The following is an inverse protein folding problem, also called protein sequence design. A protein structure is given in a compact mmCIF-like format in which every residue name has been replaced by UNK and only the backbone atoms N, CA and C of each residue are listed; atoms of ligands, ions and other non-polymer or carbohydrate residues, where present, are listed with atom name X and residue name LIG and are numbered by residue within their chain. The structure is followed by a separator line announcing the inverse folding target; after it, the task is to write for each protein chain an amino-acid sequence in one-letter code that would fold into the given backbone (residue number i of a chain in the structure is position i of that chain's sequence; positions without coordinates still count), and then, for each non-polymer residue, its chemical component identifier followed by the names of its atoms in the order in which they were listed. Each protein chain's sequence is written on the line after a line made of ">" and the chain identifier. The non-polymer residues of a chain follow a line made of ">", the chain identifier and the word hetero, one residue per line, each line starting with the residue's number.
data_IF_598842279764
#
_entry.id   IF_598842279764
#
_cell.length_a   1.000
_cell.length_b   1.000
_cell.length_c   1.000
_cell.angle_alpha   90.00
_cell.angle_beta   90.00
_cell.angle_gamma   90.00
#
_symmetry.space_group_name_H-M   'P 1'
#
loop_
_entity.id
_entity.type
_entity.pdbx_description
1 polymer ?
#
# COMPACT_ATOMS: atom_id res chain seq x y z
N UNK A 1 1.66 23.57 -6.25
CA UNK A 1 2.27 22.97 -4.84
C UNK A 1 1.84 21.63 -5.43
N UNK A 2 3.02 20.66 -5.24
CA UNK A 2 2.26 18.90 -5.39
C UNK A 2 1.21 18.85 -4.20
N UNK A 3 0.44 17.48 -4.54
CA UNK A 3 -0.05 16.94 -3.52
C UNK A 3 0.26 15.67 -2.67
N UNK A 4 0.75 16.58 -1.58
CA UNK A 4 1.05 15.37 -0.57
C UNK A 4 0.37 13.66 -0.52
N UNK A 5 0.76 12.67 -0.84
CA UNK A 5 -0.10 11.57 -0.80
C UNK A 5 0.80 10.36 -0.20
N UNK A 6 0.52 9.66 0.63
CA UNK A 6 1.18 8.51 1.25
C UNK A 6 0.17 7.26 0.65
N UNK A 7 0.92 6.19 0.07
CA UNK A 7 0.50 4.79 -0.58
C UNK A 7 0.53 4.00 0.08
N UNK A 8 -0.57 2.99 0.33
CA UNK A 8 -1.06 1.58 0.76
C UNK A 8 -1.63 0.51 -0.17
N UNK A 9 -0.48 -0.01 -0.35
CA UNK A 9 -0.41 -1.22 -1.53
C UNK A 9 -0.01 -2.80 -0.90
N UNK A 10 -0.95 -3.74 -1.68
CA UNK A 10 -0.29 -4.85 -1.90
C UNK A 10 0.42 -5.04 -3.32
N UNK A 11 1.02 -5.05 -3.58
CA UNK A 11 1.58 -4.88 -5.52
C UNK A 11 1.33 -5.87 -6.01
N UNK A 12 0.74 -6.33 -6.70
CA UNK A 12 0.00 -7.09 -7.75
C UNK A 12 0.00 -5.74 -9.25
N UNK A 13 -0.09 -6.33 -10.49
CA UNK A 13 0.55 -5.87 -11.63
C UNK A 13 -0.26 -4.58 -11.84
N UNK A 14 -2.07 -4.52 -11.36
CA UNK A 14 -2.59 -3.06 -11.60
C UNK A 14 -1.56 -1.87 -10.18
N UNK A 15 -1.55 -2.28 -9.85
CA UNK A 15 -0.62 -2.11 -8.30
C UNK A 15 0.47 -1.16 -8.83
N UNK A 16 1.21 -2.54 -9.31
CA UNK A 16 2.59 -1.54 -10.24
C UNK A 16 2.58 0.16 -11.33
N UNK A 17 1.04 -0.32 -11.94
CA UNK A 17 0.80 0.63 -12.91
C UNK A 17 0.53 2.11 -11.50
N UNK A 18 -0.24 1.74 -10.54
CA UNK A 18 -0.53 2.90 -9.99
C UNK A 18 0.42 4.10 -9.42
N UNK A 19 1.29 2.43 -9.17
CA UNK A 19 2.51 3.01 -8.01
C UNK A 19 3.55 3.90 -9.43
N UNK A 20 4.02 3.46 -10.69
CA UNK A 20 4.09 4.40 -11.48
C UNK A 20 3.59 5.77 -11.72
N UNK A 21 2.08 5.30 -11.63
CA UNK A 21 1.23 7.04 -12.16
C UNK A 21 2.00 7.73 -10.99
N UNK A 22 1.74 7.41 -9.64
CA UNK A 22 2.08 7.82 -8.58
C UNK A 22 3.43 8.53 -8.57
N UNK A 23 4.07 8.15 -8.80
CA UNK A 23 5.74 8.35 -8.79
C UNK A 23 6.13 9.56 -9.96
N UNK A 24 5.97 9.54 -11.06
CA UNK A 24 5.93 10.33 -12.10
C UNK A 24 4.75 11.20 -12.76
N UNK A 25 3.77 11.02 -11.92
CA UNK A 25 2.66 12.79 -11.88
C UNK A 25 3.63 13.81 -11.19
N UNK A 26 3.22 15.24 -11.81
CA UNK A 26 4.00 15.79 -11.49
C UNK A 26 2.92 16.69 -10.31
N UNK A 27 2.11 15.74 -10.62
CA UNK A 27 0.66 16.62 -9.43
C UNK A 27 1.11 16.27 -7.81
N UNK A 28 1.38 15.06 -7.92
CA UNK A 28 1.81 14.34 -6.84
C UNK A 28 3.39 14.60 -6.27
N UNK A 29 3.04 14.44 -5.16
CA UNK A 29 4.21 14.15 -3.78
C UNK A 29 4.03 12.88 -2.89
N UNK A 30 4.31 11.83 -3.48
CA UNK A 30 4.14 10.67 -2.63
C UNK A 30 5.79 10.51 -1.92
N UNK A 31 5.46 10.23 -0.55
CA UNK A 31 6.17 10.62 0.45
C UNK A 31 6.43 9.42 1.14
N UNK A 32 5.91 8.26 0.87
CA UNK A 32 5.39 7.39 1.67
C UNK A 32 4.88 6.04 1.47
N UNK A 33 5.24 5.05 0.75
CA UNK A 33 4.71 3.63 1.35
C UNK A 33 4.31 2.54 1.99
N UNK A 34 3.62 2.30 1.57
CA UNK A 34 3.34 0.91 2.86
C UNK A 34 3.11 -0.62 2.12
N UNK A 35 3.29 -1.23 3.37
CA UNK A 35 2.52 -2.85 1.87
C UNK A 35 1.61 -3.63 3.09
N UNK A 36 0.97 -4.32 2.90
CA UNK A 36 -0.23 -5.53 3.16
C UNK A 36 -0.20 -6.28 2.85
N UNK A 37 -0.33 -7.37 3.06
CA UNK A 37 -0.89 -8.22 3.10
C UNK A 37 -2.00 -8.57 1.92
N UNK A 38 -2.46 -8.93 1.05
CA UNK A 38 -3.75 -9.16 0.43
C UNK A 38 -3.14 -10.16 -1.30
N UNK A 39 -3.12 -9.86 -2.39
CA UNK A 39 -2.54 -10.15 -3.40
C UNK A 39 -1.86 -11.46 -3.24
N UNK A 40 -1.01 -11.25 -2.52
CA UNK A 40 0.06 -12.02 -2.04
C UNK A 40 0.57 -11.93 -0.15
N UNK A 41 1.06 -12.76 -0.16
CA UNK A 41 1.38 -12.51 1.60
C UNK A 41 2.56 -11.01 1.90
N UNK A 42 2.52 -10.63 3.01
CA UNK A 42 3.04 -9.01 3.43
C UNK A 42 4.44 -9.23 2.56
N UNK A 43 5.07 -10.19 2.66
CA UNK A 43 6.57 -10.35 2.86
C UNK A 43 6.82 -10.55 1.03
N UNK A 44 5.66 -11.07 0.27
CA UNK A 44 5.78 -10.87 -1.28
C UNK A 44 5.54 -9.26 -1.83
N UNK A 45 4.44 -8.75 -1.05
CA UNK A 45 4.04 -7.98 -1.29
C UNK A 45 5.36 -6.66 -1.08
N UNK A 46 5.76 -6.70 -0.09
CA UNK A 46 6.85 -5.67 0.34
C UNK A 46 8.13 -5.70 -0.64
N UNK A 47 8.36 -7.23 -0.99
CA UNK A 47 9.66 -7.49 -2.18
C UNK A 47 9.04 -6.82 -3.23
N UNK A 48 7.85 -7.04 -3.79
CA UNK A 48 7.28 -6.38 -4.77
C UNK A 48 7.77 -4.85 -5.22
N UNK A 49 6.77 -4.25 -3.81
CA UNK A 49 7.15 -2.46 -3.96
C UNK A 49 8.86 -2.02 -4.14
N UNK A 50 9.72 -2.96 -3.14
CA UNK A 50 11.34 -2.80 -3.06
C UNK A 50 11.66 -2.88 -4.48
N UNK A 51 11.32 -4.07 -5.56
CA UNK A 51 12.03 -4.15 -6.42
C UNK A 51 11.43 -3.04 -7.76
N UNK A 52 10.22 -2.71 -7.44
CA UNK A 52 9.62 -1.24 -8.26
C UNK A 52 10.26 -0.20 -7.94
N UNK A 53 10.47 0.22 -6.72
CA UNK A 53 11.14 1.77 -6.25
C UNK A 53 12.28 1.21 -6.92
N UNK A 54 13.42 0.00 -6.71
CA UNK A 54 14.64 0.07 -7.66
C UNK A 54 14.63 -0.01 -8.54
N UNK A 55 13.53 -0.37 -9.79
CA UNK A 55 13.51 -0.40 -11.09
C UNK A 55 13.46 0.68 -11.56
N UNK A 56 12.53 1.74 -11.15
CA UNK A 56 12.50 2.61 -11.33
C UNK A 56 13.40 4.22 -10.78
N UNK A 57 14.31 3.56 -9.74
CA UNK A 57 14.77 4.52 -9.17
C UNK A 57 14.83 5.43 -8.33
N UNK A 58 13.53 4.84 -7.28
CA UNK A 58 12.58 5.93 -7.08
C UNK A 58 13.08 5.60 -5.41
N UNK A 59 13.84 7.04 -4.55
CA UNK A 59 13.77 7.21 -3.54
C UNK A 59 12.72 7.19 -1.98
N UNK A 60 11.77 6.38 -2.46
CA UNK A 60 10.49 6.95 -1.57
C UNK A 60 10.45 5.87 -0.48
N UNK A 61 10.62 6.01 1.06
CA UNK A 61 10.80 5.26 1.94
C UNK A 61 9.49 4.50 1.83
N UNK A 62 9.50 3.08 2.44
CA UNK A 62 8.45 1.97 2.47
C UNK A 62 8.53 1.27 4.07
N UNK A 63 7.43 0.94 4.34
CA UNK A 63 7.16 0.13 5.72
C UNK A 63 6.38 -0.73 5.80
N UNK A 64 6.99 -1.99 5.78
CA UNK A 64 6.05 -3.74 6.04
C UNK A 64 5.29 -2.94 7.10
N UNK A 65 3.52 -3.71 6.65
CA UNK A 65 2.51 -3.50 7.53
C UNK A 65 2.18 -4.73 7.71
N UNK A 66 0.63 -4.86 8.08
CA UNK A 66 0.07 -5.94 8.75
C UNK A 66 0.25 -7.13 7.34
N UNK A 67 0.93 -8.34 8.35
CA UNK A 67 0.86 -9.63 7.12
C UNK A 67 -0.57 -10.59 7.77
N UNK A 68 -1.64 -10.02 8.23
CA UNK A 68 -2.32 -10.94 8.53
C UNK A 68 -4.00 -9.96 8.52
N UNK A 69 -5.24 -9.90 7.99
CA UNK A 69 -6.45 -9.29 8.36
C UNK A 69 -6.59 -9.17 9.72
N UNK A 70 -7.17 -8.12 10.46
CA UNK A 70 -7.76 -8.26 12.08
C UNK A 70 -8.37 -8.93 12.58
N UNK A 71 -9.29 -9.64 12.06
CA UNK A 71 -10.18 -10.64 12.40
C UNK A 71 -10.56 -12.01 12.08
N UNK A 72 -10.20 -12.02 10.26
CA UNK A 72 -10.55 -13.35 9.48
C UNK A 72 -9.20 -13.74 9.13
N UNK A 73 -9.60 -15.01 9.40
CA UNK A 73 -8.33 -16.18 8.64
C UNK A 73 -7.75 -15.36 7.16
N UNK A 74 -6.47 -15.04 6.90
CA UNK A 74 -6.04 -14.82 5.35
C UNK A 74 -6.87 -15.88 4.53
N UNK A 75 -6.50 -15.15 3.38
CA UNK A 75 -6.79 -15.66 2.28
C UNK A 75 -6.33 -14.71 1.29
N UNK A 76 -5.39 -15.21 0.51
CA UNK A 76 -4.81 -14.63 -1.40
C UNK A 76 -5.18 -14.74 -2.37
N UNK A 77 -4.78 -13.70 -3.37
CA UNK A 77 -5.56 -13.68 -4.63
C UNK A 77 -4.22 -14.67 -5.77
N UNK A 78 -3.65 -15.15 -5.21
CA UNK A 78 -2.28 -15.65 -5.54
C UNK A 78 -2.87 -16.52 -6.97
N UNK A 79 -3.68 -16.64 -7.01
CA UNK A 79 -4.66 -18.10 -8.26
C UNK A 79 -4.82 -16.40 -9.83
N UNK A 80 -4.67 -15.66 -9.15
CA UNK A 80 -4.52 -14.44 -10.01
C UNK A 80 -3.60 -13.43 -10.93
N UNK A 81 -2.72 -13.19 -9.42
CA UNK A 81 -1.40 -12.48 -9.42
C UNK A 81 -0.52 -13.35 -9.76
N UNK A 82 -0.61 -14.44 -9.72
CA UNK A 82 0.48 -15.40 -10.02
C UNK A 82 1.54 -15.97 -8.48
N UNK A 83 2.60 -17.06 -8.33
CA UNK A 83 3.06 -16.87 -7.22
C UNK A 83 3.69 -15.80 -6.35
N UNK A 84 4.55 -14.80 -6.99
CA UNK A 84 5.16 -14.01 -6.49
C UNK A 84 4.48 -12.50 -6.77
N UNK A 85 3.33 -12.44 -6.98
CA UNK A 85 2.17 -11.47 -7.26
C UNK A 85 2.15 -10.75 -8.44
N UNK A 86 3.57 -10.83 -9.27
CA UNK A 86 4.42 -10.18 -10.35
C UNK A 86 4.80 -10.99 -11.83
N UNK A 87 3.87 -11.94 -11.86
CA UNK A 87 4.25 -13.12 -12.77
C UNK A 87 4.72 -12.60 -13.92
N UNK A 88 5.75 -12.87 -14.52
CA UNK A 88 7.07 -12.51 -15.64
C UNK A 88 7.79 -11.16 -16.12
N UNK A 89 7.54 -10.61 -14.16
CA UNK A 89 8.84 -9.76 -14.26
C UNK A 89 9.92 -10.77 -13.25
N UNK A 90 11.33 -10.28 -13.93
CA UNK A 90 12.45 -10.88 -13.18
C UNK A 90 12.99 -10.05 -12.17
N UNK A 91 13.21 -10.59 -11.21
CA UNK A 91 13.53 -9.83 -9.80
C UNK A 91 14.96 -9.51 -9.76
N UNK A 92 15.83 -8.94 -9.51
CA UNK A 92 17.26 -8.42 -9.82
C UNK A 92 17.64 -8.26 -8.61
N UNK A 93 18.53 -8.97 -8.16
CA UNK A 93 19.27 -8.11 -6.66
C UNK A 93 19.56 -7.10 -6.50
N UNK A 94 18.56 -6.32 -5.29
CA UNK A 94 19.38 -4.87 -4.39
C UNK A 94 19.27 -5.31 -2.68
N UNK A 95 19.98 -4.06 -2.94
CA UNK A 95 20.23 -3.80 -1.05
C UNK A 95 19.19 -3.06 -0.28
N UNK A 96 18.26 -2.49 -1.11
CA UNK A 96 17.41 -1.80 -0.91
C UNK A 96 16.39 -2.89 0.51
N UNK A 97 15.79 -2.00 1.38
CA UNK A 97 15.07 -2.94 2.80
C UNK A 97 13.72 -1.28 2.90
N UNK A 98 12.99 -2.27 3.89
CA UNK A 98 11.92 -1.63 4.31
C UNK A 98 11.89 -0.39 5.40
N UNK A 99 11.75 0.57 6.25
CA UNK A 99 11.76 0.86 7.60
C UNK A 99 11.78 0.20 8.09
N UNK A 100 12.52 -0.56 9.51
CA UNK A 100 12.74 -1.07 10.82
C UNK A 100 11.30 -0.60 11.60
N UNK A 101 10.14 -0.09 11.42
CA UNK A 101 9.27 0.20 12.24
C UNK A 101 7.66 -0.10 11.08
N UNK A 102 6.52 -0.57 11.87
CA UNK A 102 5.44 -1.18 10.88
C UNK A 102 4.51 -0.22 10.29
N UNK A 103 3.40 -0.31 9.43
CA UNK A 103 3.30 0.71 8.28
C UNK A 103 2.77 1.36 9.25
N UNK A 104 1.79 1.21 9.80
CA UNK A 104 0.62 2.12 10.96
C UNK A 104 1.28 3.01 11.38
N UNK A 105 2.54 2.56 11.81
CA UNK A 105 3.26 3.91 13.01
C UNK A 105 4.37 4.51 11.94
N UNK A 106 4.66 4.06 10.59
CA UNK A 106 5.04 5.04 9.99
C UNK A 106 4.59 5.72 8.93
N UNK A 107 3.33 5.62 9.12
CA UNK A 107 2.14 6.34 8.70
C UNK A 107 1.68 7.73 9.63
N UNK A 108 1.68 7.39 10.97
CA UNK A 108 1.24 8.22 11.98
C UNK A 108 2.24 8.94 12.37
N UNK A 109 3.64 8.35 12.47
CA UNK A 109 4.23 9.45 12.31
C UNK A 109 5.28 10.07 11.21
N UNK A 110 4.50 9.87 10.05
CA UNK A 110 4.84 10.63 8.93
C UNK A 110 3.60 11.73 8.65
N UNK A 111 2.50 11.83 9.32
CA UNK A 111 1.25 12.17 9.64
C UNK A 111 1.33 13.18 10.36
N UNK A 112 2.27 13.13 11.52
CA UNK A 112 2.47 14.03 12.86
C UNK A 112 3.47 14.92 12.44
N UNK A 113 4.96 14.75 11.17
CA UNK A 113 5.20 15.65 11.20
C UNK A 113 5.30 16.44 9.75
N UNK A 114 4.15 16.06 9.15
CA UNK A 114 3.56 16.96 8.42
C UNK A 114 3.21 18.29 8.21
N UNK A 115 3.32 19.11 7.53
CA UNK A 115 3.12 20.34 8.07
C UNK A 115 1.83 21.22 7.30
N UNK A 116 1.38 19.89 6.96
CA UNK A 116 -0.64 19.99 6.33
C UNK A 116 -0.83 18.64 6.45
N UNK A 117 -2.36 18.71 6.51
CA UNK A 117 -3.05 17.29 6.42
C UNK A 117 -2.54 16.54 4.91
N UNK A 118 -2.60 15.04 5.00
CA UNK A 118 -2.02 14.42 3.67
C UNK A 118 -2.41 13.71 3.56
N UNK A 119 -3.17 13.25 2.12
CA UNK A 119 -3.79 12.19 1.45
C UNK A 119 -3.78 11.27 1.64
N UNK A 120 -4.52 9.95 1.91
CA UNK A 120 -4.31 8.70 1.93
C UNK A 120 -4.64 7.75 1.52
N UNK A 121 -3.96 7.21 0.29
CA UNK A 121 -4.48 6.79 -0.87
C UNK A 121 -4.17 4.83 -0.83
N UNK A 122 -5.17 4.18 -0.55
CA UNK A 122 -4.92 2.78 -0.22
C UNK A 122 -5.63 2.17 -1.42
N UNK A 123 -4.85 1.31 -1.56
CA UNK A 123 -5.11 0.18 -3.39
C UNK A 123 -5.29 -1.63 -2.61
N UNK A 124 -4.80 -1.79 -1.11
CA UNK A 124 -5.09 -3.24 -1.04
C UNK A 124 -5.59 -3.22 0.00
N UNK A 125 -5.96 -3.94 0.79
CA UNK A 125 -6.69 -4.19 1.75
C UNK A 125 -6.65 -3.29 3.12
N UNK A 126 -7.66 -2.51 3.55
CA UNK A 126 -7.02 -1.56 4.36
C UNK A 126 -6.69 -1.96 6.29
N UNK A 127 -6.05 -3.19 6.42
CA UNK A 127 -5.94 -3.39 7.77
C UNK A 127 -4.50 -2.71 8.35
N UNK A 128 -3.39 -1.85 7.36
CA UNK A 128 -3.12 -0.91 8.04
C UNK A 128 -3.57 0.28 8.62
N UNK A 129 -4.99 1.06 7.53
CA UNK A 129 -5.42 1.66 7.75
C UNK A 129 -6.24 1.81 8.58
N UNK A 130 -6.80 0.85 8.88
CA UNK A 130 -7.74 0.36 10.37
C UNK A 130 -6.49 0.23 11.79
N UNK A 131 -5.98 -0.49 11.62
CA UNK A 131 -4.78 -0.23 12.47
C UNK A 131 -4.31 1.49 13.22
N UNK A 132 -4.42 2.15 12.21
CA UNK A 132 -3.94 3.45 11.87
C UNK A 132 -4.85 4.31 13.13
N UNK A 133 -6.07 3.92 12.50
CA UNK A 133 -7.53 5.13 12.82
C UNK A 133 -8.02 4.25 14.45
N UNK A 134 -7.41 3.18 14.36
CA UNK A 134 -7.81 2.21 15.76
C UNK A 134 -6.60 2.79 16.84
N UNK A 135 -5.58 2.56 16.75
CA UNK A 135 -4.47 2.59 17.70
C UNK A 135 -3.72 3.89 17.97
N UNK A 136 -4.29 5.03 16.82
CA UNK A 136 -3.36 6.31 16.96
C UNK A 136 -4.66 7.57 16.13
N UNK A 137 -5.72 7.67 17.03
CA UNK A 137 -6.93 8.21 16.81
C UNK A 137 -6.52 9.78 16.79
N UNK A 138 -5.62 10.36 17.10
CA UNK A 138 -4.73 11.49 17.03
C UNK A 138 -4.32 11.73 15.24
N UNK A 139 -4.49 11.02 14.99
CA UNK A 139 -4.08 10.97 13.30
C UNK A 139 -4.61 11.50 12.67
N UNK A 140 -6.13 11.33 13.07
CA UNK A 140 -7.30 11.64 12.56
C UNK A 140 -7.52 13.09 11.46
N UNK A 141 -6.92 14.45 12.48
CA UNK A 141 -7.44 15.49 11.84
C UNK A 141 -5.98 15.98 10.89
N UNK A 142 -5.03 14.99 11.00
CA UNK A 142 -3.66 15.15 9.88
C UNK A 142 -4.13 14.42 8.66
N UNK A 143 -5.33 14.12 8.53
CA UNK A 143 -5.85 13.03 7.09
C UNK A 143 -7.22 14.25 6.39
N UNK A 144 -6.31 14.50 5.31
CA UNK A 144 -6.41 15.44 4.44
C UNK A 144 -7.73 14.52 3.86
N UNK A 145 -7.52 13.77 3.43
CA UNK A 145 -8.86 12.57 2.59
C UNK A 145 -8.24 11.02 2.58
N UNK A 146 -9.09 10.04 2.25
CA UNK A 146 -8.76 8.72 2.12
C UNK A 146 -8.95 8.59 0.95
N UNK A 147 -8.53 8.05 0.15
CA UNK A 147 -8.53 7.86 -1.34
C UNK A 147 -8.46 6.19 -1.15
N UNK A 148 -9.67 5.10 -1.86
CA UNK A 148 -9.92 3.62 -1.62
C UNK A 148 -9.86 3.57 -3.09
N UNK A 149 -9.22 2.21 -3.13
CA UNK A 149 -9.57 0.98 -4.68
C UNK A 149 -10.59 0.44 -3.51
N UNK A 150 -11.49 -0.17 -3.75
CA UNK A 150 -12.52 -1.50 -3.03
C UNK A 150 -13.41 -1.00 -2.76
N UNK A 151 -14.57 -2.13 -2.62
CA UNK A 151 -15.79 -2.53 -2.93
C UNK A 151 -16.27 -2.45 -4.22
N UNK A 152 -18.09 -2.55 -4.31
CA UNK A 152 -18.81 -2.31 -5.83
C UNK A 152 -20.08 -2.15 -5.25
N UNK A 153 -20.94 -1.47 -6.07
CA UNK A 153 -22.15 -0.99 -5.87
C UNK A 153 -22.37 -2.12 -7.09
N UNK A 154 -22.23 -3.08 -7.32
CA UNK A 154 -23.15 -4.26 -7.86
C UNK A 154 -22.50 -5.64 -7.51
N UNK A 155 -22.01 -6.41 -8.69
CA UNK A 155 -21.79 -7.60 -8.54
C UNK A 155 -19.69 -7.27 -8.20
N UNK A 156 -19.42 -8.50 -7.19
CA UNK A 156 -18.26 -8.58 -6.78
C UNK A 156 -17.27 -9.67 -7.60
N UNK A 157 -16.07 -9.25 -7.08
CA UNK A 157 -15.32 -10.26 -8.31
C UNK A 157 -14.30 -11.04 -7.12
N UNK A 158 -14.51 -11.23 -6.38
CA UNK A 158 -14.15 -12.05 -4.65
C UNK A 158 -15.03 -13.05 -4.49
N UNK A 159 -16.38 -11.99 -4.00
CA UNK A 159 -17.42 -13.34 -4.09
C UNK A 159 -18.83 -12.49 -4.67
N UNK A 160 -19.68 -13.32 -5.01
CA UNK A 160 -21.04 -12.46 -5.82
C UNK A 160 -21.38 -11.12 -5.39
N UNK A 161 -20.57 -10.94 -3.65
CA UNK A 161 -21.05 -9.49 -3.47
C UNK A 161 -20.44 -8.49 -2.64
N UNK A 162 -19.12 -8.98 -3.04
CA UNK A 162 -17.65 -8.86 -2.23
C UNK A 162 -16.85 -7.90 -3.39
N UNK A 163 -15.89 -7.26 -2.83
CA UNK A 163 -14.73 -6.91 -3.83
C UNK A 163 -13.73 -7.70 -3.10
N UNK A 164 -12.67 -7.47 -3.90
CA UNK A 164 -11.27 -8.09 -2.94
C UNK A 164 -10.64 -7.93 -1.82
N UNK A 165 -10.63 -6.44 -1.51
CA UNK A 165 -9.81 -5.93 -1.00
C UNK A 165 -10.69 -5.76 0.53
#
# INVERSE_FOLDING_TARGET
>A
MRLPIFLDTDPGIDDAVAIAAAIFAPELDLQLMTTVAGNVSVEKTTRNALQLLHFWNAEIPLAQGAAVPLVRAPRDAASVHGESGMAGYDFVEHNRKPLGIPAFLAIRDALMRAPEPVTLVAIGPLTNIALLLSQCPECKPHIRRLVIMGGSAGRGNCTPNAEFN
#
